data_IF_569682069668
#
_entry.id   IF_569682069668
#
_cell.length_a   1.000
_cell.length_b   1.000
_cell.length_c   1.000
_cell.angle_alpha   90.00
_cell.angle_beta   90.00
_cell.angle_gamma   90.00
#
_symmetry.space_group_name_H-M   'P 1'
#
loop_
_entity.id
_entity.type
_entity.pdbx_description
1 polymer ?
#
# COMPACT_ATOMS: atom_id res chain seq x y z
N UNK A 1 -8.17 15.41 8.44
CA UNK A 1 -7.95 14.42 6.91
C UNK A 1 -6.23 15.02 6.90
N UNK A 2 -5.61 13.90 7.37
CA UNK A 2 -4.15 13.52 7.79
C UNK A 2 -3.55 13.81 6.36
N UNK A 3 -2.66 14.42 6.15
CA UNK A 3 -1.49 14.81 4.83
C UNK A 3 0.04 13.97 4.73
N UNK A 4 0.31 12.56 4.35
CA UNK A 4 1.56 12.57 4.69
C UNK A 4 2.53 13.59 4.66
N UNK A 5 3.72 13.56 5.42
CA UNK A 5 4.76 14.52 5.03
C UNK A 5 5.60 14.34 3.67
N UNK A 6 5.71 12.83 3.61
CA UNK A 6 6.94 12.32 2.48
C UNK A 6 6.15 11.56 1.15
N UNK A 7 5.01 11.58 1.06
CA UNK A 7 4.67 10.81 0.21
C UNK A 7 3.43 11.67 -0.61
N UNK A 8 2.88 11.75 -2.03
CA UNK A 8 2.07 12.58 -2.53
C UNK A 8 0.98 11.18 -2.80
N UNK A 9 -0.27 11.60 -3.17
CA UNK A 9 -1.27 11.06 -3.59
C UNK A 9 -1.36 9.75 -4.47
N UNK A 10 -0.44 10.04 -5.24
CA UNK A 10 -0.03 8.88 -6.60
C UNK A 10 0.52 7.81 -6.27
N UNK A 11 1.28 8.24 -4.91
CA UNK A 11 1.97 7.10 -4.47
C UNK A 11 0.84 5.77 -4.11
N UNK A 12 0.23 6.11 -3.54
CA UNK A 12 -1.44 5.49 -3.16
C UNK A 12 -2.86 4.86 -3.97
N UNK A 13 -2.82 5.92 -4.87
CA UNK A 13 -4.01 5.74 -6.05
C UNK A 13 -3.69 5.06 -7.51
N UNK A 14 -4.29 4.49 -8.27
CA UNK A 14 -3.76 4.10 -9.67
C UNK A 14 -3.81 5.56 -10.22
N UNK A 15 -3.77 5.28 -11.41
CA UNK A 15 -3.58 6.37 -12.24
C UNK A 15 -4.89 7.22 -12.68
N UNK A 16 -5.82 6.46 -12.74
CA UNK A 16 -7.23 6.57 -13.34
C UNK A 16 -7.74 7.47 -12.23
N UNK A 17 -7.69 7.20 -11.16
CA UNK A 17 -8.32 7.96 -9.46
C UNK A 17 -7.61 8.94 -9.47
N UNK A 18 -6.45 9.07 -9.39
CA UNK A 18 -5.60 10.15 -9.56
C UNK A 18 -6.38 11.07 -10.59
N UNK A 19 -6.39 11.18 -11.79
CA UNK A 19 -6.99 11.49 -13.09
C UNK A 19 -8.53 12.13 -12.69
N UNK A 20 -9.21 11.63 -12.19
CA UNK A 20 -10.48 11.77 -11.76
C UNK A 20 -10.87 12.81 -10.37
N UNK A 21 -9.87 12.25 -9.76
CA UNK A 21 -10.22 13.28 -8.38
C UNK A 21 -9.11 13.95 -7.72
N UNK A 22 -7.50 14.16 -8.64
CA UNK A 22 -6.37 14.96 -8.13
C UNK A 22 -5.96 14.55 -6.30
N UNK A 23 -6.24 15.57 -6.09
CA UNK A 23 -5.75 15.51 -4.60
C UNK A 23 -6.94 15.11 -3.93
N UNK A 24 -8.22 15.24 -4.31
CA UNK A 24 -9.30 14.77 -3.54
C UNK A 24 -9.08 13.12 -3.16
N UNK A 25 -8.49 12.64 -4.08
CA UNK A 25 -7.91 11.17 -3.91
C UNK A 25 -7.50 10.66 -2.41
N UNK A 26 -7.07 11.64 -1.88
CA UNK A 26 -6.71 11.29 -0.39
C UNK A 26 -7.92 11.10 0.46
N UNK A 27 -9.26 11.63 0.19
CA UNK A 27 -10.57 11.01 0.71
C UNK A 27 -10.58 9.62 0.69
N UNK A 28 -9.78 8.76 -0.47
CA UNK A 28 -10.28 7.23 -0.62
C UNK A 28 -9.51 6.33 0.45
N UNK A 29 -8.46 7.06 1.25
CA UNK A 29 -7.32 6.16 2.36
C UNK A 29 -7.64 6.23 3.42
N UNK A 30 -7.75 5.47 4.39
CA UNK A 30 -7.41 5.28 5.52
C UNK A 30 -6.29 6.34 6.44
N UNK A 31 -6.65 7.51 6.94
CA UNK A 31 -5.47 8.13 7.84
C UNK A 31 -4.33 7.43 8.52
N UNK A 32 -4.73 6.28 8.87
CA UNK A 32 -3.98 5.28 10.14
C UNK A 32 -3.48 4.67 9.04
N UNK A 33 -3.76 3.75 7.73
CA UNK A 33 -2.44 3.49 6.73
C UNK A 33 -1.47 4.71 6.37
N UNK A 34 -2.24 5.67 6.10
CA UNK A 34 -1.49 6.86 5.48
C UNK A 34 0.02 7.48 6.61
N UNK A 35 -0.19 7.49 8.12
CA UNK A 35 0.11 7.44 9.57
C UNK A 35 1.30 6.56 9.51
N UNK A 36 1.29 5.37 8.80
CA UNK A 36 2.00 4.11 9.00
C UNK A 36 3.02 4.26 8.22
N UNK A 37 2.44 4.94 6.75
CA UNK A 37 3.34 4.87 5.77
C UNK A 37 4.54 6.13 5.50
N UNK A 38 4.26 6.44 6.05
CA UNK A 38 5.11 7.96 6.47
C UNK A 38 5.79 7.17 7.92
N UNK A 39 5.91 6.96 9.14
CA UNK A 39 6.63 6.31 9.57
C UNK A 39 7.56 5.15 9.55
N UNK A 40 7.00 4.83 8.93
CA UNK A 40 7.63 3.72 7.62
C UNK A 40 8.69 4.18 6.94
N UNK A 41 8.23 5.59 6.07
CA UNK A 41 9.33 6.17 5.61
C UNK A 41 10.40 7.25 6.35
N UNK A 42 10.15 7.43 7.61
CA UNK A 42 10.72 8.08 8.72
C UNK A 42 11.83 7.14 9.19
N UNK A 43 11.73 5.85 9.35
CA UNK A 43 12.36 4.74 9.77
C UNK A 43 13.63 4.36 8.82
N UNK A 44 12.79 3.86 8.17
CA UNK A 44 13.45 2.88 6.65
C UNK A 44 13.96 3.80 5.55
N UNK A 45 14.00 4.85 5.43
CA UNK A 45 14.37 6.09 4.95
C UNK A 45 13.50 5.81 3.17
N UNK A 46 14.17 6.80 1.45
CA UNK A 46 13.57 6.43 0.72
C UNK A 46 12.23 5.18 0.46
N UNK A 47 11.32 5.50 0.85
CA UNK A 47 10.04 4.20 0.54
C UNK A 47 9.06 4.04 -0.90
N UNK A 48 8.88 3.93 -1.44
CA UNK A 48 8.09 3.83 -2.70
C UNK A 48 6.98 2.89 -2.82
N UNK A 49 5.57 3.30 -3.29
CA UNK A 49 4.47 2.68 -3.08
C UNK A 49 4.07 2.03 -4.61
N UNK A 50 3.56 3.17 -5.29
CA UNK A 50 3.33 3.60 -6.42
C UNK A 50 4.24 4.09 -7.60
N UNK A 51 4.68 3.64 -8.46
CA UNK A 51 5.52 4.07 -9.45
C UNK A 51 5.20 4.59 -10.56
N UNK A 52 4.07 4.51 -10.94
CA UNK A 52 3.61 4.97 -12.65
C UNK A 52 3.49 6.26 -12.71
N UNK A 53 3.63 7.12 -12.04
CA UNK A 53 3.25 8.49 -11.97
C UNK A 53 5.02 8.90 -12.23
N UNK A 54 6.14 8.09 -12.43
CA UNK A 54 7.78 8.79 -12.06
C UNK A 54 8.56 7.78 -13.25
N UNK A 55 9.15 8.03 -14.83
CA UNK A 55 9.39 7.79 -15.36
C UNK A 55 11.34 7.07 -14.98
N UNK A 56 11.62 7.92 -13.96
CA UNK A 56 12.34 7.71 -13.16
C UNK A 56 12.51 6.71 -11.97
N UNK A 57 11.57 6.53 -11.23
CA UNK A 57 10.89 5.50 -10.42
C UNK A 57 10.61 3.98 -11.32
N UNK A 58 9.59 4.40 -12.48
CA UNK A 58 9.89 3.28 -13.36
C UNK A 58 10.91 2.66 -13.81
N UNK A 59 11.54 3.41 -14.47
CA UNK A 59 13.08 2.54 -14.79
C UNK A 59 13.77 2.28 -13.70
N UNK A 60 13.63 1.79 -12.28
CA UNK A 60 13.95 1.43 -11.06
C UNK A 60 13.68 0.51 -10.47
N UNK A 61 12.16 0.40 -10.22
CA UNK A 61 11.64 -0.97 -9.43
C UNK A 61 10.80 -1.14 -10.64
N UNK A 62 10.43 -0.98 -12.14
CA UNK A 62 9.71 -1.32 -12.82
C UNK A 62 8.00 -0.44 -12.58
N UNK A 63 7.26 -0.33 -13.30
CA UNK A 63 5.69 0.12 -13.08
C UNK A 63 4.62 -0.17 -12.48
N UNK A 64 4.72 0.29 -11.13
CA UNK A 64 4.08 -0.32 -10.00
C UNK A 64 2.52 0.60 -9.94
N UNK A 65 1.24 0.03 -10.10
CA UNK A 65 -0.22 0.73 -9.96
C UNK A 65 -0.74 0.28 -8.81
N UNK A 66 -0.56 -0.94 -8.46
CA UNK A 66 -1.67 -1.45 -7.90
C UNK A 66 -1.02 -1.82 -6.15
N UNK A 67 -0.21 -0.81 -6.03
CA UNK A 67 0.41 -1.33 -4.67
C UNK A 67 -0.18 -0.45 -3.23
N UNK A 68 -1.00 0.53 -3.73
CA UNK A 68 -2.24 1.03 -2.51
C UNK A 68 -3.86 0.87 -2.71
N UNK A 69 -4.00 1.85 -3.25
CA UNK A 69 -5.42 1.18 -3.24
C UNK A 69 -5.95 0.52 -4.29
N UNK A 70 -6.57 -0.62 -4.29
CA UNK A 70 -7.04 -1.06 -5.79
C UNK A 70 -8.33 -1.16 -6.26
N UNK A 71 -8.97 -0.43 -7.11
CA UNK A 71 -9.86 -0.36 -8.00
C UNK A 71 -10.17 -1.75 -9.24
N UNK A 72 -11.87 -1.41 -9.23
CA UNK A 72 -12.11 -2.62 -10.01
C UNK A 72 -11.02 -2.64 -11.24
N UNK A 73 -10.43 -2.02 -11.31
CA UNK A 73 -9.24 -1.94 -12.59
C UNK A 73 -7.83 -2.98 -12.60
N UNK A 74 -7.88 -2.98 -11.07
CA UNK A 74 -6.93 -4.17 -10.60
C UNK A 74 -7.46 -5.58 -10.88
N UNK A 75 -8.74 -5.43 -10.57
CA UNK A 75 -9.05 -7.39 -10.86
C UNK A 75 -9.42 -7.25 -12.27
N UNK A 76 -9.70 -6.53 -12.92
CA UNK A 76 -10.15 -6.93 -14.44
C UNK A 76 -8.18 -7.31 -14.92
N UNK A 77 -7.62 -6.42 -14.38
CA UNK A 77 -6.32 -6.45 -15.09
C UNK A 77 -5.41 -7.40 -14.93
N UNK A 78 -5.48 -8.30 -14.29
CA UNK A 78 -5.22 -9.49 -13.46
C UNK A 78 -5.73 -11.00 -13.78
N UNK A 79 -7.16 -10.85 -14.45
CA UNK A 79 -7.86 -12.01 -14.71
C UNK A 79 -8.59 -11.76 -16.26
N UNK A 80 -8.11 -12.81 -17.17
CA UNK A 80 -8.49 -12.74 -18.50
C UNK A 80 -10.19 -12.56 -18.95
N UNK A 81 -10.79 -12.17 -17.62
CA UNK A 81 -12.60 -12.50 -18.10
C UNK A 81 -12.98 -11.05 -17.32
N UNK A 82 -13.52 -10.53 -17.96
CA UNK A 82 -13.92 -9.23 -16.77
C UNK A 82 -14.94 -9.54 -16.34
N UNK A 83 -16.10 -10.42 -16.41
CA UNK A 83 -16.89 -10.28 -15.12
C UNK A 83 -16.57 -11.29 -13.84
N UNK A 84 -15.22 -12.07 -14.43
CA UNK A 84 -14.94 -12.68 -13.12
C UNK A 84 -13.61 -11.61 -12.66
N UNK A 85 -12.94 -10.83 -13.21
CA UNK A 85 -12.43 -9.39 -13.07
C UNK A 85 -13.71 -8.97 -12.00
N UNK A 86 -14.93 -8.65 -12.59
CA UNK A 86 -15.91 -8.20 -11.37
C UNK A 86 -16.22 -9.00 -10.40
N UNK A 87 -16.38 -10.27 -10.30
CA UNK A 87 -17.05 -11.06 -9.33
C UNK A 87 -15.92 -11.08 -8.24
N UNK A 88 -14.29 -11.29 -8.90
CA UNK A 88 -13.18 -11.04 -7.85
C UNK A 88 -13.11 -9.86 -6.90
N UNK A 89 -13.41 -8.35 -7.62
CA UNK A 89 -13.60 -7.31 -7.09
C UNK A 89 -14.83 -7.90 -5.99
N UNK A 90 -15.95 -7.62 -6.72
CA UNK A 90 -17.24 -7.68 -5.68
C UNK A 90 -17.06 -8.75 -3.88
N UNK A 91 -16.46 -10.25 -4.31
CA UNK A 91 -16.02 -10.76 -3.33
C UNK A 91 -15.14 -11.06 -2.22
N UNK A 92 -13.84 -9.86 -2.68
CA UNK A 92 -12.83 -9.71 -2.16
C UNK A 92 -13.26 -8.69 -0.90
N UNK A 93 -12.45 -9.10 0.29
CA UNK A 93 -11.94 -8.68 1.55
C UNK A 93 -10.65 -7.93 1.44
N UNK A 94 -9.93 -7.45 0.89
CA UNK A 94 -8.33 -7.29 0.41
C UNK A 94 -8.66 -5.92 1.01
N UNK A 95 -7.14 -5.53 2.08
CA UNK A 95 -7.33 -4.33 2.46
C UNK A 95 -6.91 -3.23 1.54
N UNK A 96 -6.44 -3.51 0.57
CA UNK A 96 -6.09 -2.33 -0.44
C UNK A 96 -7.21 -2.18 -1.25
N UNK A 97 -8.92 -2.83 -1.38
CA UNK A 97 -10.00 -2.80 -2.10
C UNK A 97 -10.46 -1.45 -0.93
N UNK A 98 -10.11 -1.44 -0.03
CA UNK A 98 -10.58 -0.23 1.30
C UNK A 98 -9.77 0.64 1.35
N UNK A 99 -8.77 0.93 0.72
CA UNK A 99 -7.67 2.30 1.10
C UNK A 99 -7.09 2.09 2.26
N UNK A 100 -7.08 0.63 2.61
CA UNK A 100 -6.30 0.35 4.35
C UNK A 100 -4.84 -0.56 3.97
N UNK A 101 -4.57 -0.45 3.41
CA UNK A 101 -2.84 -1.27 2.98
C UNK A 101 -2.47 -0.72 1.92
N UNK A 102 -0.60 -0.97 1.59
CA UNK A 102 0.17 -0.50 1.10
C UNK A 102 1.25 -1.56 0.55
N UNK A 103 1.47 -1.25 -0.07
CA UNK A 103 2.64 -2.50 -0.43
C UNK A 103 3.84 -1.35 -0.60
N UNK A 104 4.85 -1.58 0.63
CA UNK A 104 6.26 -1.21 0.62
C UNK A 104 7.37 -1.13 -0.69
N UNK A 105 8.07 -0.81 -1.13
CA UNK A 105 9.66 -0.54 -1.69
C UNK A 105 10.56 0.35 -1.18
N UNK A 106 11.31 -0.26 -0.31
CA UNK A 106 12.17 0.19 1.01
C UNK A 106 13.24 0.13 0.14
N UNK A 107 14.45 1.30 -0.11
CA UNK A 107 15.38 1.53 -1.07
C UNK A 107 16.61 0.81 -0.10
N UNK A 108 17.08 1.01 0.91
CA UNK A 108 17.88 0.54 2.22
C UNK A 108 17.58 -0.22 2.74
N UNK A 109 16.32 -0.60 2.70
CA UNK A 109 16.54 -2.28 4.02
C UNK A 109 15.29 -2.98 3.45
N UNK A 110 15.90 -4.29 3.44
CA UNK A 110 14.70 -5.19 2.92
C UNK A 110 13.81 -5.44 3.80
N UNK A 111 12.83 -5.71 3.19
CA UNK A 111 11.31 -6.06 3.51
C UNK A 111 11.02 -7.16 5.10
N UNK A 112 11.97 -8.20 4.84
CA UNK A 112 11.74 -8.82 6.26
C UNK A 112 12.78 -8.04 7.16
N UNK A 113 13.57 -7.36 6.95
CA UNK A 113 14.80 -6.39 8.07
C UNK A 113 13.60 -5.78 8.71
N UNK A 114 12.99 -5.06 8.06
CA UNK A 114 11.86 -4.16 8.32
C UNK A 114 10.74 -4.91 9.10
N UNK A 115 9.81 -5.82 8.99
CA UNK A 115 9.15 -6.66 9.04
C UNK A 115 9.93 -7.12 11.09
N UNK A 116 11.31 -7.25 11.29
CA UNK A 116 11.41 -7.73 12.22
C UNK A 116 12.07 -6.43 13.27
N UNK A 117 12.01 -5.23 12.38
CA UNK A 117 12.18 -3.96 13.35
C UNK A 117 11.12 -3.66 13.72
N UNK A 118 9.67 -3.69 13.21
CA UNK A 118 8.63 -3.28 13.57
C UNK A 118 7.85 -3.90 14.78
N UNK A 119 8.88 -5.72 15.02
CA UNK A 119 8.25 -6.55 15.76
C UNK A 119 8.64 -6.19 17.20
N UNK A 120 10.27 -5.53 17.06
CA UNK A 120 10.84 -5.39 18.41
C UNK A 120 10.46 -3.77 18.78
N UNK A 121 9.97 -2.93 17.46
CA UNK A 121 9.28 -1.25 17.80
C UNK A 121 7.83 -1.45 17.62
N UNK A 122 6.73 -2.38 18.00
CA UNK A 122 5.41 -1.89 17.87
C UNK A 122 4.62 -0.49 18.23
N UNK A 123 5.53 -0.10 19.59
CA UNK A 123 4.55 1.24 19.44
C UNK A 123 5.57 2.58 18.77
N UNK A 124 6.32 1.87 18.15
CA UNK A 124 6.01 3.25 16.84
C UNK A 124 5.49 3.30 15.67
N UNK A 125 4.71 2.02 15.47
CA UNK A 125 3.54 1.70 14.34
C UNK A 125 2.37 1.40 15.22
N UNK A 126 1.93 2.63 16.20
CA UNK A 126 0.59 1.79 16.39
C UNK A 126 -0.56 1.83 15.76
N UNK A 127 -0.64 2.16 14.64
CA UNK A 127 -1.92 1.66 13.69
C UNK A 127 -1.74 0.61 12.15
N UNK A 128 -0.07 -0.14 12.95
CA UNK A 128 -0.30 -1.16 11.93
C UNK A 128 -0.95 -2.58 12.93
N UNK A 129 -1.51 -2.77 11.99
CA UNK A 129 -2.11 -4.37 12.50
C UNK A 129 -1.91 -5.14 12.05
N UNK A 130 -1.56 -5.55 10.82
CA UNK A 130 -1.36 -6.32 10.14
C UNK A 130 -0.53 -6.57 9.18
N UNK A 131 0.69 -7.59 8.66
CA UNK A 131 1.82 -7.43 7.68
C UNK A 131 1.84 -8.67 7.07
N UNK A 132 2.13 -8.51 5.30
CA UNK A 132 2.53 -9.90 4.77
C UNK A 132 3.70 -10.73 5.54
N UNK A 133 4.56 -12.05 5.64
CA UNK A 133 5.34 -12.13 4.97
C UNK A 133 5.76 -13.14 3.49
N UNK A 134 6.97 -12.91 3.60
CA UNK A 134 7.35 -14.06 2.49
C UNK A 134 6.96 -13.40 1.13
N UNK A 135 7.31 -12.12 1.25
CA UNK A 135 7.38 -10.87 0.30
C UNK A 135 8.46 -10.74 -0.14
N UNK A 136 9.08 -9.80 -1.48
CA UNK A 136 10.06 -9.25 -1.58
C UNK A 136 9.94 -7.58 -1.15
N UNK A 137 8.41 -7.57 -1.09
CA UNK A 137 7.91 -6.22 -0.74
C UNK A 137 7.55 -5.83 0.64
N UNK A 138 7.32 -4.67 1.68
CA UNK A 138 6.46 -4.70 2.20
C UNK A 138 4.86 -4.71 2.48
N UNK A 139 4.23 -5.25 2.66
CA UNK A 139 3.09 -5.19 3.08
C UNK A 139 2.34 -5.28 4.31
N UNK A 140 1.73 -3.64 4.42
CA UNK A 140 1.15 -3.35 5.83
C UNK A 140 -0.10 -2.49 5.89
N UNK A 141 -1.17 -3.14 6.63
CA UNK A 141 -2.39 -2.90 6.58
C UNK A 141 -2.88 -2.61 8.39
N UNK A 142 -3.88 -2.15 7.96
CA UNK A 142 -4.98 -1.57 9.41
C UNK A 142 -6.18 -1.95 9.65
N UNK A 143 -6.51 -3.07 9.31
CA UNK A 143 -7.61 -4.03 9.53
C UNK A 143 -8.05 -3.82 11.23
N UNK A 144 -9.15 -4.51 11.19
CA UNK A 144 -9.09 -3.71 12.68
C UNK A 144 -9.18 -5.66 13.66
N UNK A 145 -7.66 -5.83 13.88
CA UNK A 145 -7.47 -7.20 15.04
C UNK A 145 -6.92 -6.40 15.93
N UNK A 146 -7.09 -7.23 16.98
CA UNK A 146 -6.29 -7.49 18.30
C UNK A 146 -4.83 -7.49 18.57
N UNK A 147 -4.36 -7.68 17.53
CA UNK A 147 -2.23 -7.93 17.60
C UNK A 147 -1.99 -8.05 16.43
N UNK A 148 -0.59 -7.77 15.99
CA UNK A 148 -0.21 -7.58 14.61
C UNK A 148 -0.12 -8.97 14.25
N UNK A 149 -1.49 -8.94 13.43
CA UNK A 149 -1.31 -10.27 12.23
C UNK A 149 -0.39 -10.57 11.44
N UNK A 150 -0.09 -11.55 11.26
CA UNK A 150 1.06 -11.99 10.73
C UNK A 150 0.21 -12.99 9.16
N UNK A 151 0.59 -13.17 8.10
CA UNK A 151 -0.31 -13.83 7.28
C UNK A 151 0.90 -14.19 5.85
N UNK A 152 1.02 -15.21 5.21
CA UNK A 152 1.18 -15.41 3.92
C UNK A 152 0.57 -14.95 3.05
N UNK A 153 0.46 -14.67 1.61
CA UNK A 153 -0.25 -13.81 0.68
C UNK A 153 -0.97 -15.51 0.32
#
# INVERSE_FOLDING_TARGET
MYIPKHFSVEEFVPELAYQERGEQAWELLDERMLITADQCREEFGPTFVNTWFSERLIAVYGRREWSGLRTLGYYQSVHDDDAFGLHKYLTSYSQHKYGRAFDALFRDTPADEARDYIRRHPKQFPYLTAMETGTSWFHGDVRNVRKLMEFTP
#
